data_IF_298491546265
#
_entry.id   IF_298491546265
#
_cell.length_a   1.000
_cell.length_b   1.000
_cell.length_c   1.000
_cell.angle_alpha   90.00
_cell.angle_beta   90.00
_cell.angle_gamma   90.00
#
_symmetry.space_group_name_H-M   'P 1'
#
loop_
_entity.id
_entity.type
_entity.pdbx_description
1 polymer ?
#
# COMPACT_ATOMS: atom_id res chain seq x y z
N UNK A 1 0.24 41.39 4.41
CA UNK A 1 -0.14 40.37 5.35
C UNK A 1 -0.08 38.63 5.34
N UNK A 2 -0.95 38.20 3.58
CA UNK A 2 -0.59 37.20 2.66
C UNK A 2 0.23 36.72 3.21
N UNK A 3 1.83 37.43 3.36
CA UNK A 3 3.29 36.21 3.19
C UNK A 3 2.84 35.21 4.50
N UNK A 4 3.27 35.96 5.99
CA UNK A 4 2.79 34.87 7.20
C UNK A 4 1.55 34.15 6.71
N UNK A 5 0.30 34.25 6.04
CA UNK A 5 -0.41 33.15 6.33
C UNK A 5 0.17 31.92 5.32
N UNK A 6 0.65 32.30 3.74
CA UNK A 6 1.02 31.17 3.15
C UNK A 6 2.20 30.73 3.83
N UNK A 7 3.15 31.34 4.76
CA UNK A 7 4.12 30.65 5.51
C UNK A 7 3.30 29.88 6.65
N UNK A 8 2.48 29.61 7.31
CA UNK A 8 1.80 29.22 8.54
C UNK A 8 0.95 28.13 7.50
N UNK A 9 0.46 28.03 6.36
CA UNK A 9 0.13 27.34 5.77
C UNK A 9 1.36 25.77 5.39
N UNK A 10 2.25 26.45 5.03
CA UNK A 10 3.29 25.98 4.48
C UNK A 10 4.57 24.91 5.61
N UNK A 11 4.51 25.53 6.48
CA UNK A 11 4.77 25.51 8.02
C UNK A 11 6.50 24.68 7.80
N UNK A 12 6.65 23.75 8.19
CA UNK A 12 7.68 23.04 7.58
C UNK A 12 8.65 22.50 6.17
N UNK A 13 7.62 22.91 5.37
CA UNK A 13 7.94 22.50 3.89
C UNK A 13 8.98 23.87 3.15
N UNK A 14 9.71 23.46 2.73
CA UNK A 14 10.29 24.01 1.71
C UNK A 14 10.12 25.13 0.41
N UNK A 15 9.94 26.57 0.90
CA UNK A 15 9.39 27.19 0.10
C UNK A 15 10.93 27.69 -1.16
N UNK A 16 10.25 28.26 -2.09
CA UNK A 16 10.84 29.03 -3.44
C UNK A 16 10.15 30.45 -3.56
N UNK A 17 11.88 30.90 -3.34
CA UNK A 17 11.84 32.51 -3.07
C UNK A 17 12.67 33.10 -3.74
N UNK A 18 12.51 33.13 -5.01
CA UNK A 18 13.39 33.71 -6.00
C UNK A 18 12.92 33.89 -7.60
N UNK A 19 13.34 35.22 -7.78
CA UNK A 19 12.95 35.73 -8.93
C UNK A 19 11.75 36.63 -8.95
N UNK A 20 11.06 36.81 -7.49
CA UNK A 20 9.79 37.51 -7.41
C UNK A 20 9.37 36.39 -7.23
N UNK A 21 8.83 35.12 -7.11
CA UNK A 21 7.85 34.31 -6.75
C UNK A 21 8.21 33.36 -5.29
N UNK A 22 6.95 33.49 -4.26
CA UNK A 22 7.13 33.07 -2.95
C UNK A 22 5.84 31.70 -3.30
N UNK A 23 6.32 31.05 -3.46
CA UNK A 23 5.65 29.58 -3.91
C UNK A 23 6.10 28.48 -3.06
N UNK A 24 5.08 27.97 -2.27
CA UNK A 24 5.14 26.05 -2.01
C UNK A 24 5.60 25.07 -3.03
N UNK A 25 7.19 24.92 -3.10
CA UNK A 25 7.46 24.33 -4.67
C UNK A 25 8.65 24.43 -3.98
N UNK A 26 9.44 22.92 -4.82
CA UNK A 26 10.56 22.30 -4.39
C UNK A 26 11.17 21.41 -5.33
N UNK A 27 12.42 21.50 -5.70
CA UNK A 27 12.55 20.88 -6.48
C UNK A 27 13.81 19.67 -5.56
N UNK A 28 13.51 18.26 -6.05
CA UNK A 28 13.28 17.27 -5.41
C UNK A 28 14.83 16.66 -5.82
N UNK A 29 14.81 16.91 -7.56
CA UNK A 29 15.69 16.49 -8.46
C UNK A 29 15.77 17.45 -9.72
N UNK A 30 16.75 18.21 -10.38
CA UNK A 30 16.88 18.94 -11.18
C UNK A 30 15.32 18.98 -12.04
N UNK A 31 15.05 18.17 -12.38
CA UNK A 31 13.99 17.99 -13.14
C UNK A 31 12.77 17.43 -12.72
N UNK A 32 12.54 17.22 -11.06
CA UNK A 32 11.20 16.85 -10.72
C UNK A 32 11.16 18.00 -9.55
N UNK A 33 9.88 18.52 -9.49
CA UNK A 33 9.47 19.60 -8.67
C UNK A 33 8.38 18.47 -7.85
N UNK A 34 8.49 18.98 -6.58
CA UNK A 34 7.19 18.84 -5.91
C UNK A 34 6.59 20.21 -5.28
N UNK A 35 4.94 20.38 -5.41
CA UNK A 35 4.53 22.08 -4.76
C UNK A 35 3.20 21.25 -4.06
N UNK A 36 2.47 22.41 -3.56
CA UNK A 36 0.98 22.46 -3.35
C UNK A 36 0.17 23.04 -4.03
N UNK A 37 -1.51 22.74 -3.83
CA UNK A 37 -2.21 22.75 -4.86
C UNK A 37 -2.41 23.85 -5.26
N UNK A 38 -1.98 24.34 -7.33
CA UNK A 38 -2.51 25.64 -7.76
C UNK A 38 -3.85 25.89 -7.66
N UNK A 39 -4.27 27.13 -6.98
CA UNK A 39 -5.14 27.57 -6.72
C UNK A 39 -6.21 28.46 -7.41
N UNK A 40 -7.33 28.25 -7.99
CA UNK A 40 -7.98 29.50 -8.64
C UNK A 40 -8.94 30.27 -7.81
N UNK A 41 -9.17 29.91 -6.84
CA UNK A 41 -10.20 30.50 -6.09
C UNK A 41 -8.90 31.25 -4.62
N UNK A 42 -10.06 32.27 -3.98
CA UNK A 42 -9.86 33.12 -3.18
C UNK A 42 -8.71 32.49 -2.21
N UNK A 43 -8.66 31.05 -2.11
CA UNK A 43 -7.57 29.77 -1.52
C UNK A 43 -6.24 30.17 -2.18
N UNK A 44 -5.83 30.94 -2.93
CA UNK A 44 -4.33 31.45 -3.64
C UNK A 44 -4.27 32.73 -2.64
N UNK A 45 -4.46 33.17 -1.97
CA UNK A 45 -4.18 34.12 -0.60
C UNK A 45 -3.37 33.63 0.21
N UNK A 46 -3.71 32.33 0.39
CA UNK A 46 -2.90 31.15 1.52
C UNK A 46 -2.00 30.35 1.20
N UNK A 47 -2.57 29.63 -0.30
CA UNK A 47 -1.75 28.58 -0.89
C UNK A 47 -1.13 29.25 -2.35
N UNK A 48 -0.70 28.47 -2.91
CA UNK A 48 -0.14 28.64 -4.24
C UNK A 48 -1.00 29.31 -5.07
N UNK A 49 -0.78 30.65 -5.72
CA UNK A 49 -2.26 31.30 -7.08
C UNK A 49 -1.85 30.17 -7.89
N UNK A 50 -2.48 29.81 -9.13
CA UNK A 50 -2.39 29.23 -10.09
C UNK A 50 -1.83 29.78 -11.15
N UNK A 51 -1.94 31.37 -11.00
CA UNK A 51 -1.35 32.56 -11.71
C UNK A 51 0.28 32.75 -11.88
N UNK A 52 0.70 32.56 -10.52
CA UNK A 52 1.78 32.77 -10.24
C UNK A 52 2.69 31.04 -10.69
N UNK A 53 2.26 30.51 -10.22
CA UNK A 53 2.80 28.59 -10.41
C UNK A 53 2.93 28.84 -12.26
N UNK A 54 1.89 29.44 -12.92
CA UNK A 54 2.15 29.44 -14.16
C UNK A 54 2.99 30.05 -14.95
N UNK A 55 2.99 31.97 -14.65
CA UNK A 55 4.08 32.90 -14.64
C UNK A 55 5.32 31.66 -14.26
N UNK A 56 5.75 31.14 -13.08
CA UNK A 56 6.58 30.49 -12.48
C UNK A 56 7.48 29.95 -13.72
N UNK A 57 6.22 28.58 -14.14
CA UNK A 57 6.64 27.32 -15.24
C UNK A 57 7.41 28.04 -16.63
N UNK A 58 6.28 29.26 -16.99
CA UNK A 58 6.64 29.68 -18.15
C UNK A 58 7.66 30.16 -18.21
N UNK A 59 8.26 31.30 -17.14
CA UNK A 59 8.84 32.00 -17.22
C UNK A 59 10.84 31.11 -17.09
N UNK A 60 10.71 30.13 -16.03
CA UNK A 60 11.74 29.13 -15.98
C UNK A 60 11.63 27.74 -16.57
N UNK A 61 10.48 27.18 -17.33
CA UNK A 61 10.47 25.83 -18.05
C UNK A 61 9.63 25.73 -18.92
N UNK A 62 9.84 26.89 -20.08
CA UNK A 62 8.94 27.16 -21.02
C UNK A 62 8.63 26.38 -22.57
N UNK A 63 7.64 25.53 -22.38
CA UNK A 63 7.03 24.41 -23.10
C UNK A 63 7.80 23.41 -22.81
N UNK A 64 8.37 23.39 -21.78
CA UNK A 64 9.41 21.75 -20.90
C UNK A 64 8.80 21.59 -20.27
N UNK A 65 7.59 21.71 -19.41
CA UNK A 65 6.82 21.22 -18.18
C UNK A 65 5.64 20.38 -18.35
N UNK A 66 5.49 19.71 -17.60
CA UNK A 66 4.60 18.56 -17.47
C UNK A 66 3.50 18.62 -16.33
N UNK A 67 2.31 19.19 -15.68
CA UNK A 67 1.79 18.89 -14.10
C UNK A 67 1.04 17.69 -13.90
N UNK A 68 1.21 17.19 -12.82
CA UNK A 68 0.84 15.50 -12.36
C UNK A 68 0.46 16.35 -11.42
N UNK A 69 -1.27 15.86 -11.12
CA UNK A 69 -2.35 16.25 -10.13
C UNK A 69 -2.93 14.78 -9.88
N UNK A 70 -2.22 14.79 -8.11
CA UNK A 70 -2.50 13.46 -7.60
C UNK A 70 -4.43 13.91 -6.79
N UNK A 71 -4.53 14.76 -6.98
CA UNK A 71 -5.94 15.47 -6.17
C UNK A 71 -7.29 14.17 -6.58
N UNK A 72 -7.92 13.67 -6.10
CA UNK A 72 -9.18 13.14 -5.97
C UNK A 72 -10.20 13.96 -5.77
N UNK A 73 -9.97 14.73 -4.78
CA UNK A 73 -11.11 15.87 -4.89
C UNK A 73 -11.02 17.39 -4.78
N UNK A 74 -10.08 17.55 -5.80
CA UNK A 74 -9.83 18.64 -6.50
C UNK A 74 -9.12 18.48 -7.44
N UNK A 75 -9.46 19.49 -8.79
CA UNK A 75 -9.22 19.82 -10.21
C UNK A 75 -9.36 21.19 -10.51
N UNK A 76 -8.47 21.60 -11.32
CA UNK A 76 -8.60 22.96 -12.20
C UNK A 76 -8.36 22.67 -14.02
N UNK A 77 -8.46 24.16 -14.92
CA UNK A 77 -8.66 23.60 -15.87
C UNK A 77 -7.42 23.36 -17.18
N UNK A 78 -7.06 22.30 -17.39
CA UNK A 78 -5.39 21.84 -18.17
C UNK A 78 -5.65 22.61 -19.07
N UNK A 79 -6.52 23.59 -19.68
CA UNK A 79 -6.09 24.96 -20.23
C UNK A 79 -5.33 25.74 -20.21
N UNK A 80 -4.86 26.33 -18.37
CA UNK A 80 -4.09 26.91 -17.80
C UNK A 80 -2.87 26.52 -17.91
N UNK A 81 -2.36 25.31 -18.45
CA UNK A 81 -1.04 24.23 -18.30
C UNK A 81 -0.97 24.44 -20.04
N UNK A 82 -1.32 24.50 -21.31
CA UNK A 82 -1.38 24.18 -22.28
C UNK A 82 -1.72 22.58 -22.34
N UNK A 83 -2.92 22.35 -21.65
CA UNK A 83 -3.23 20.78 -21.39
C UNK A 83 -1.58 19.96 -21.62
N UNK A 84 -1.19 19.99 -20.49
CA UNK A 84 0.06 19.23 -20.06
C UNK A 84 -0.37 19.12 -18.94
N UNK A 85 -1.16 18.21 -18.93
CA UNK A 85 -1.74 17.72 -17.51
C UNK A 85 -2.23 16.83 -17.08
N UNK A 86 -1.28 15.96 -15.84
CA UNK A 86 -2.00 14.50 -16.08
C UNK A 86 -2.45 13.80 -15.14
N UNK A 87 -3.75 13.41 -14.80
CA UNK A 87 -4.34 12.72 -13.14
C UNK A 87 -4.30 11.92 -13.06
N UNK A 88 -3.23 11.72 -11.53
CA UNK A 88 -3.27 10.21 -11.08
C UNK A 88 -4.05 10.55 -9.43
N UNK A 89 -4.95 10.31 -9.39
CA UNK A 89 -5.71 10.64 -8.29
C UNK A 89 -5.93 9.61 -7.49
N UNK A 90 -5.92 10.25 -5.91
CA UNK A 90 -5.68 9.17 -4.83
C UNK A 90 -6.14 10.04 -3.48
N UNK A 91 -6.99 9.50 -2.97
CA UNK A 91 -7.74 9.98 -1.30
C UNK A 91 -6.61 10.44 -0.58
N UNK A 92 -6.91 11.42 -0.03
CA UNK A 92 -5.55 12.13 0.89
C UNK A 92 -5.43 11.39 2.03
N UNK A 93 -4.22 11.60 3.08
CA UNK A 93 -3.93 10.91 3.77
C UNK A 93 -3.56 9.03 3.73
N UNK A 94 -4.04 8.48 2.45
CA UNK A 94 -4.50 7.52 2.26
C UNK A 94 -2.99 7.01 1.14
N UNK A 95 -2.56 5.61 0.98
CA UNK A 95 -1.73 5.36 -0.08
C UNK A 95 -2.56 5.20 -1.46
N UNK A 96 -1.58 5.42 -2.44
CA UNK A 96 -2.32 5.03 -3.93
C UNK A 96 -3.04 4.00 -4.19
N UNK A 97 -3.84 3.23 -5.16
CA UNK A 97 -3.81 2.03 -5.50
C UNK A 97 -2.61 1.78 -5.93
N UNK A 98 -2.12 0.24 -5.56
CA UNK A 98 -0.15 -0.24 -6.04
C UNK A 98 -0.52 -0.18 -7.60
N UNK A 99 -1.75 -0.51 -7.94
CA UNK A 99 -1.64 -0.44 -9.57
C UNK A 99 -1.39 0.88 -10.32
N UNK A 100 -1.90 2.12 -9.40
CA UNK A 100 -1.63 3.19 -10.30
C UNK A 100 -0.61 3.73 -10.64
N UNK A 101 0.49 2.95 -9.40
CA UNK A 101 1.91 3.32 -9.02
C UNK A 101 2.93 3.35 -10.33
N UNK A 102 3.01 1.79 -11.27
CA UNK A 102 3.57 1.73 -12.33
C UNK A 102 3.57 2.70 -13.60
N UNK A 103 1.68 3.37 -14.17
CA UNK A 103 1.80 4.06 -15.21
C UNK A 103 1.71 5.09 -14.95
N UNK A 104 2.10 6.05 -13.41
CA UNK A 104 2.66 6.83 -13.20
C UNK A 104 3.75 7.18 -13.54
N UNK A 105 4.68 6.24 -13.04
CA UNK A 105 6.28 6.27 -13.23
C UNK A 105 6.43 6.13 -14.57
N UNK A 106 5.59 5.22 -15.29
CA UNK A 106 6.12 4.91 -16.86
C UNK A 106 5.93 6.39 -17.65
N UNK A 107 4.56 7.09 -17.68
CA UNK A 107 4.61 8.28 -17.88
C UNK A 107 5.39 9.29 -17.54
N UNK A 108 5.61 9.48 -16.49
CA UNK A 108 6.46 10.54 -15.96
C UNK A 108 8.16 10.29 -16.53
N UNK A 109 8.40 8.75 -16.77
CA UNK A 109 9.95 8.49 -17.68
C UNK A 109 9.87 9.26 -18.90
N UNK A 110 8.37 8.60 -19.63
CA UNK A 110 8.51 9.08 -20.72
C UNK A 110 8.54 10.48 -21.42
N UNK A 111 7.48 11.28 -20.61
CA UNK A 111 7.86 12.69 -20.69
C UNK A 111 9.14 13.23 -20.61
N UNK A 112 9.71 12.78 -19.00
CA UNK A 112 11.33 13.75 -18.87
C UNK A 112 12.52 13.14 -19.88
N UNK A 113 12.29 11.70 -20.76
CA UNK A 113 12.77 11.30 -22.09
C UNK A 113 12.76 11.92 -23.06
N UNK A 114 11.74 12.44 -23.19
CA UNK A 114 11.65 13.25 -24.37
C UNK A 114 12.55 14.45 -25.13
N UNK A 115 13.01 14.61 -24.13
CA UNK A 115 13.60 16.32 -24.14
C UNK A 115 14.48 16.43 -22.74
N UNK A 116 16.00 16.50 -22.66
CA UNK A 116 16.56 16.71 -21.35
C UNK A 116 16.39 18.09 -20.54
N UNK A 117 15.70 19.12 -21.05
CA UNK A 117 15.17 20.24 -20.46
C UNK A 117 13.76 20.19 -20.18
N UNK A 118 13.19 19.25 -20.15
CA UNK A 118 12.07 18.39 -19.75
C UNK A 118 11.60 17.98 -18.01
N UNK A 119 10.80 19.34 -17.67
CA UNK A 119 10.77 18.77 -15.97
C UNK A 119 8.99 18.34 -16.07
N UNK A 120 9.06 17.87 -14.64
CA UNK A 120 7.35 17.28 -13.84
C UNK A 120 7.26 18.22 -12.68
N UNK A 121 5.72 18.72 -12.86
CA UNK A 121 5.26 19.19 -11.60
C UNK A 121 4.50 18.62 -10.80
N UNK A 122 4.68 18.05 -9.77
CA UNK A 122 3.86 16.84 -9.08
C UNK A 122 3.57 17.39 -7.95
N UNK A 123 2.11 17.49 -7.36
CA UNK A 123 1.55 17.93 -6.86
C UNK A 123 0.24 17.27 -6.11
N UNK A 124 -0.23 17.17 -4.79
CA UNK A 124 -1.97 17.06 -4.13
C UNK A 124 -2.33 18.11 -3.43
N UNK A 125 -3.15 18.02 -2.27
CA UNK A 125 -3.71 19.68 -1.72
C UNK A 125 -2.83 19.69 -0.84
N UNK A 126 -1.20 19.26 -0.73
CA UNK A 126 -0.31 20.16 0.95
C UNK A 126 1.15 19.61 -0.12
N UNK A 127 1.33 19.23 -1.00
CA UNK A 127 2.61 18.61 -1.80
C UNK A 127 3.45 17.82 -0.50
N UNK A 128 3.58 16.93 0.46
CA UNK A 128 3.88 16.32 1.18
C UNK A 128 3.52 14.45 0.94
N UNK A 129 2.85 14.07 1.43
CA UNK A 129 2.48 12.81 1.46
C UNK A 129 2.33 11.39 0.38
N UNK A 130 1.51 12.23 -0.35
CA UNK A 130 0.86 11.40 -1.16
C UNK A 130 1.77 12.11 -2.59
N UNK A 131 2.11 13.36 -2.93
CA UNK A 131 3.50 13.45 -4.02
C UNK A 131 4.34 12.95 -3.55
N UNK A 132 4.78 12.64 -2.12
CA UNK A 132 6.01 12.02 -2.24
C UNK A 132 5.81 10.79 -2.47
N UNK A 133 5.18 9.43 -2.12
CA UNK A 133 4.81 8.29 -2.61
C UNK A 133 4.96 8.40 -4.31
N UNK A 134 4.58 8.96 -4.60
CA UNK A 134 4.78 8.76 -6.61
C UNK A 134 6.37 9.46 -6.82
N UNK A 135 6.75 10.26 -6.20
CA UNK A 135 8.04 10.80 -6.68
C UNK A 135 9.09 9.73 -5.96
N UNK A 136 8.70 9.26 -4.77
CA UNK A 136 9.88 7.91 -4.43
C UNK A 136 10.23 6.82 -4.62
N UNK A 137 8.50 6.32 -5.46
CA UNK A 137 7.92 5.09 -6.38
C UNK A 137 9.22 5.45 -7.57
N UNK A 138 9.21 6.71 -8.01
CA UNK A 138 9.41 7.04 -9.72
C UNK A 138 10.95 6.83 -9.24
N UNK A 139 11.95 7.32 -8.17
CA UNK A 139 13.28 7.60 -8.19
C UNK A 139 13.74 6.30 -8.29
N UNK A 140 12.62 5.30 -7.68
CA UNK A 140 13.27 3.71 -7.62
C UNK A 140 13.00 2.92 -9.08
N UNK A 141 12.15 3.72 -9.44
CA UNK A 141 11.66 2.92 -11.10
C UNK A 141 12.70 3.14 -11.76
N UNK A 142 13.76 4.59 -11.50
CA UNK A 142 14.80 5.32 -12.33
C UNK A 142 15.90 4.71 -11.72
N UNK A 143 16.01 3.53 -11.00
CA UNK A 143 17.18 2.74 -9.76
C UNK A 143 17.76 4.03 -9.22
N UNK A 144 17.73 4.66 -9.12
CA UNK A 144 18.20 6.13 -8.75
C UNK A 144 19.03 6.14 -7.04
N UNK A 145 18.09 5.06 -5.89
CA UNK A 145 17.91 4.57 -5.14
C UNK A 145 18.19 3.16 -5.01
N UNK A 146 18.74 2.86 -3.78
CA UNK A 146 19.22 0.69 -3.38
C UNK A 146 18.07 0.43 -2.94
N UNK A 147 17.07 1.36 -2.31
CA UNK A 147 15.78 0.81 -1.20
C UNK A 147 14.93 2.21 -1.08
N UNK A 148 13.73 2.22 -0.39
CA UNK A 148 12.66 2.76 -0.10
C UNK A 148 12.76 3.58 1.10
N UNK A 149 13.67 3.08 1.61
CA UNK A 149 13.93 3.88 3.14
C UNK A 149 15.05 5.33 2.85
N UNK A 150 15.59 4.51 1.79
CA UNK A 150 17.10 6.17 0.74
C UNK A 150 15.91 7.25 0.37
N UNK A 151 15.48 6.57 -0.60
CA UNK A 151 14.08 7.31 -1.79
C UNK A 151 13.24 8.43 -0.41
N UNK A 152 12.37 7.92 0.48
CA UNK A 152 11.77 8.22 1.21
C UNK A 152 12.50 9.30 2.29
N UNK A 153 13.53 9.25 2.61
CA UNK A 153 14.97 9.90 3.29
C UNK A 153 15.14 11.11 2.75
N UNK A 154 15.78 10.73 0.82
CA UNK A 154 15.71 12.05 0.22
C UNK A 154 14.89 13.06 0.10
N UNK A 155 13.35 12.27 -0.39
CA UNK A 155 12.24 13.28 -0.31
C UNK A 155 12.28 14.01 0.94
N UNK A 156 12.15 13.70 2.06
CA UNK A 156 12.11 13.81 3.20
C UNK A 156 13.00 15.63 3.63
N UNK A 157 14.25 15.02 2.93
CA UNK A 157 15.26 16.14 3.79
C UNK A 157 15.19 17.49 2.41
N UNK A 158 14.84 17.04 1.42
CA UNK A 158 14.50 17.71 -0.25
C UNK A 158 13.61 18.41 0.32
N UNK A 159 12.48 18.39 0.49
CA UNK A 159 11.04 18.60 0.26
C UNK A 159 10.40 19.54 2.35
N UNK A 160 11.36 19.24 3.11
CA UNK A 160 11.02 19.66 4.34
C UNK A 160 12.39 19.85 5.29
N UNK A 161 11.80 21.42 5.89
CA UNK A 161 12.88 21.21 6.96
C UNK A 161 13.31 20.57 8.43
N UNK A 162 12.07 19.77 8.81
CA UNK A 162 12.34 18.70 10.41
C UNK A 162 12.90 17.18 8.81
N UNK A 163 12.58 16.96 8.18
CA UNK A 163 12.58 15.88 7.35
C UNK A 163 11.78 14.93 6.90
N UNK A 164 10.39 15.32 8.32
CA UNK A 164 9.12 14.92 7.85
C UNK A 164 8.10 15.01 6.02
N UNK A 165 8.85 14.04 5.20
CA UNK A 165 8.47 13.67 3.95
C UNK A 165 6.70 13.22 4.22
N UNK A 166 7.40 11.68 3.71
CA UNK A 166 6.25 10.93 3.62
C UNK A 166 6.27 10.11 5.08
N UNK A 167 5.46 10.87 6.20
CA UNK A 167 5.26 10.24 7.65
C UNK A 167 4.50 8.61 7.75
N UNK A 168 3.21 8.69 6.90
CA UNK A 168 2.09 7.99 6.89
C UNK A 168 2.47 6.65 6.82
N UNK A 169 2.57 5.18 7.77
CA UNK A 169 3.53 4.13 7.58
C UNK A 169 2.46 3.43 6.30
N UNK A 170 1.58 3.45 5.87
CA UNK A 170 0.72 2.97 4.98
C UNK A 170 1.38 3.50 3.82
N UNK A 171 1.32 5.03 3.45
CA UNK A 171 2.13 5.48 2.10
C UNK A 171 3.69 5.38 2.03
N UNK A 172 4.49 5.06 3.19
CA UNK A 172 5.76 4.36 2.95
C UNK A 172 5.68 2.81 2.74
N UNK A 173 4.93 2.10 3.09
CA UNK A 173 4.37 0.36 3.07
C UNK A 173 4.22 0.40 0.98
N UNK A 174 3.46 1.41 0.73
CA UNK A 174 3.58 1.49 -1.08
C UNK A 174 4.91 1.90 -1.51
N UNK A 175 5.59 2.69 -1.15
CA UNK A 175 6.81 2.86 -1.82
C UNK A 175 7.83 1.27 -1.90
N UNK A 176 7.56 0.91 -0.21
CA UNK A 176 8.46 -0.35 0.01
C UNK A 176 7.52 -1.66 -1.06
N UNK A 177 6.54 -1.61 -0.97
CA UNK A 177 5.99 -2.79 -2.01
C UNK A 177 6.20 -2.53 -3.42
N UNK A 178 6.23 -1.61 -4.04
CA UNK A 178 6.70 -0.96 -5.20
C UNK A 178 8.28 -1.21 -5.49
N UNK A 179 8.80 -1.45 -4.28
CA UNK A 179 10.69 -1.58 -4.29
C UNK A 179 10.88 -2.56 -4.41
N UNK A 180 9.74 -3.37 -3.97
CA UNK A 180 9.92 -4.50 -3.70
C UNK A 180 9.72 -5.21 -5.29
N UNK A 181 8.53 -5.17 -5.95
CA UNK A 181 8.41 -5.13 -6.97
C UNK A 181 9.10 -5.32 -8.06
N UNK A 182 9.93 -4.16 -8.22
CA UNK A 182 11.38 -4.14 -9.31
C UNK A 182 12.56 -4.44 -8.56
N UNK A 183 12.55 -4.64 -7.45
CA UNK A 183 13.99 -5.29 -6.74
C UNK A 183 14.47 -6.79 -7.64
N UNK A 184 12.77 -7.67 -6.84
CA UNK A 184 12.68 -9.10 -7.29
C UNK A 184 11.90 -9.48 -8.45
N UNK A 185 12.16 -8.28 -9.89
CA UNK A 185 11.12 -8.37 -11.18
C UNK A 185 10.08 -8.96 -10.73
N UNK A 186 9.33 -8.68 -9.85
CA UNK A 186 7.38 -8.85 -9.81
C UNK A 186 6.63 -8.56 -10.14
N UNK A 187 5.77 -8.78 -11.71
CA UNK A 187 4.93 -8.39 -12.19
C UNK A 187 3.75 -8.69 -11.04
N UNK A 188 3.34 -7.63 -10.57
CA UNK A 188 1.82 -7.70 -9.72
C UNK A 188 0.32 -8.39 -10.12
N UNK A 189 0.16 -9.42 -9.79
CA UNK A 189 -1.58 -9.52 -9.89
C UNK A 189 -2.06 -9.80 -8.86
N UNK A 190 -3.31 -9.26 -9.26
CA UNK A 190 -3.91 -9.69 -7.85
C UNK A 190 -4.27 -10.91 -7.10
N UNK A 191 -4.13 -11.45 -5.36
CA UNK A 191 -4.36 -12.45 -4.91
C UNK A 191 -5.31 -12.48 -4.09
N UNK A 192 -5.86 -13.32 -3.90
CA UNK A 192 -8.00 -13.81 -3.62
C UNK A 192 -6.95 -14.55 -1.98
N UNK A 193 -7.52 -13.93 -0.90
CA UNK A 193 -7.47 -14.50 0.23
C UNK A 193 -8.97 -14.20 1.02
N UNK A 194 -9.07 -15.05 2.41
CA UNK A 194 -10.18 -15.45 3.18
C UNK A 194 -9.54 -14.72 4.95
N UNK A 195 -10.24 -13.68 4.98
CA UNK A 195 -9.79 -13.43 6.56
C UNK A 195 -10.28 -14.18 7.48
N UNK A 196 -9.38 -14.57 8.18
CA UNK A 196 -9.93 -15.69 9.53
C UNK A 196 -10.10 -15.10 10.82
N UNK A 197 -8.94 -14.05 10.74
CA UNK A 197 -9.36 -13.58 12.11
C UNK A 197 -7.98 -12.40 12.42
N UNK A 198 -8.43 -11.77 13.51
CA UNK A 198 -7.08 -10.58 13.97
C UNK A 198 -6.75 -10.50 14.91
N UNK A 199 -5.44 -10.91 15.82
CA UNK A 199 -4.69 -11.02 16.79
C UNK A 199 -4.12 -9.16 17.14
N UNK A 200 -3.99 -8.63 18.55
CA UNK A 200 -3.66 -8.20 19.01
C UNK A 200 -2.41 -8.50 19.69
N UNK A 201 -1.44 -8.21 19.54
CA UNK A 201 -0.35 -9.25 20.47
C UNK A 201 -0.28 -8.19 21.78
N UNK A 202 -0.32 -7.45 22.09
CA UNK A 202 -1.10 -6.74 23.70
C UNK A 202 -2.45 -5.90 23.67
N UNK A 203 -2.48 -5.73 24.57
CA UNK A 203 -4.21 -4.78 25.11
C UNK A 203 -3.71 -3.39 24.52
N UNK A 204 -4.68 -2.32 23.61
CA UNK A 204 -4.81 -1.35 23.64
C UNK A 204 -5.43 -0.83 25.15
N UNK A 205 -5.40 0.49 25.23
CA UNK A 205 -5.55 1.44 27.01
C UNK A 205 -6.86 2.20 26.79
N UNK A 206 -7.47 2.03 26.00
CA UNK A 206 -8.84 3.36 25.33
C UNK A 206 -9.58 3.38 26.62
N UNK A 207 -10.12 2.19 27.40
CA UNK A 207 -11.17 2.49 28.58
C UNK A 207 -10.64 2.76 29.90
N UNK A 208 -11.31 2.82 31.45
CA UNK A 208 -10.40 3.57 32.10
C UNK A 208 -9.78 2.03 33.37
N UNK A 209 -10.44 0.92 32.81
CA UNK A 209 -9.71 -0.34 33.16
C UNK A 209 -8.49 -0.62 32.36
N UNK A 210 -7.67 0.51 31.82
CA UNK A 210 -6.81 -0.34 30.69
C UNK A 210 -7.37 -1.26 29.97
N UNK A 211 -8.08 -1.03 29.27
CA UNK A 211 -8.77 -2.55 28.49
C UNK A 211 -9.80 -1.65 27.15
N UNK A 212 -10.01 -2.20 26.34
CA UNK A 212 -10.41 -1.66 24.91
C UNK A 212 -11.58 -2.76 24.64
N UNK A 213 -12.76 -2.30 24.26
CA UNK A 213 -13.95 -2.85 23.64
C UNK A 213 -13.88 -2.65 21.74
N UNK A 214 -13.11 -3.23 21.62
CA UNK A 214 -12.82 -3.28 19.84
C UNK A 214 -13.88 -3.73 18.81
N UNK A 215 -13.75 -3.08 17.61
CA UNK A 215 -15.03 -3.78 16.39
C UNK A 215 -13.94 -3.13 15.70
N UNK A 216 -13.87 -3.40 14.52
CA UNK A 216 -13.36 -3.72 13.04
C UNK A 216 -13.84 -3.19 11.54
N UNK A 217 -13.80 -2.50 10.80
CA UNK A 217 -14.10 -2.51 9.41
C UNK A 217 -12.92 -2.49 8.70
N UNK A 218 -13.36 -3.94 7.82
CA UNK A 218 -12.61 -3.96 6.40
C UNK A 218 -13.45 -3.21 5.39
N UNK A 219 -12.37 -2.58 4.47
CA UNK A 219 -12.69 -1.90 2.98
C UNK A 219 -11.77 -1.97 1.77
N UNK A 220 -12.32 -2.82 0.78
CA UNK A 220 -11.27 -3.02 -0.45
C UNK A 220 -12.23 -2.00 -1.01
N UNK A 221 -11.03 -0.50 -1.74
CA UNK A 221 -10.73 0.45 -2.32
C UNK A 221 -12.04 1.55 -1.48
N UNK A 222 -13.29 1.69 -1.89
CA UNK A 222 -13.98 2.76 -1.07
C UNK A 222 -15.18 1.59 -0.52
N UNK A 223 -15.55 0.84 -0.66
CA UNK A 223 -16.15 -0.30 0.05
C UNK A 223 -16.21 -0.64 1.05
N UNK A 224 -16.66 -0.78 2.00
CA UNK A 224 -16.67 -1.42 3.58
C UNK A 224 -17.00 -2.72 2.90
N UNK A 225 -16.43 -4.06 3.19
CA UNK A 225 -16.54 -5.31 2.47
C UNK A 225 -17.14 -6.54 3.74
N UNK A 226 -16.86 -5.88 4.82
CA UNK A 226 -16.82 -6.22 6.33
C UNK A 226 -17.23 -5.07 7.79
N UNK A 227 -18.08 -5.79 8.61
CA UNK A 227 -17.56 -4.64 9.74
C UNK A 227 -17.64 -5.74 10.62
N UNK A 228 -17.27 -6.04 11.70
CA UNK A 228 -17.01 -7.16 12.95
C UNK A 228 -18.05 -6.99 13.79
N UNK A 229 -18.73 -7.64 14.32
CA UNK A 229 -19.02 -7.53 15.78
C UNK A 229 -18.12 -6.84 16.84
N UNK A 230 -19.04 -6.19 18.17
CA UNK A 230 -17.83 -5.96 18.78
C UNK A 230 -17.87 -7.05 19.91
N UNK A 231 -16.34 -6.99 20.32
CA UNK A 231 -15.46 -7.80 20.98
C UNK A 231 -15.49 -6.93 22.01
N UNK A 232 -16.42 -7.73 23.45
CA UNK A 232 -16.27 -6.92 24.74
C UNK A 232 -16.07 -7.58 25.92
N UNK A 233 -14.92 -8.60 25.43
CA UNK A 233 -14.64 -10.18 26.21
C UNK A 233 -13.33 -9.10 26.89
N UNK A 234 -12.37 -8.25 26.98
CA UNK A 234 -11.41 -7.85 26.76
C UNK A 234 -11.64 -6.84 28.41
N UNK A 235 -10.45 -8.07 29.31
CA UNK A 235 -9.64 -7.88 30.65
C UNK A 235 -8.64 -7.24 31.38
N UNK A 236 -8.30 -5.96 31.80
CA UNK A 236 -6.94 -6.01 32.41
C UNK A 236 -6.90 -7.18 32.89
N UNK A 237 -5.91 -7.29 31.97
CA UNK A 237 -4.66 -8.50 32.61
C UNK A 237 -4.67 -9.11 31.32
N UNK A 238 -5.23 -9.34 30.70
CA UNK A 238 -4.97 -9.97 29.35
C UNK A 238 -3.83 -9.56 28.67
N UNK A 239 -2.58 -10.40 28.26
CA UNK A 239 -1.61 -10.42 27.42
C UNK A 239 -2.00 -10.50 25.93
N UNK A 240 -2.73 -10.11 25.53
CA UNK A 240 -3.36 -10.70 23.98
C UNK A 240 -4.71 -10.73 23.53
N UNK A 241 -5.29 -10.95 22.33
CA UNK A 241 -6.91 -11.03 22.08
C UNK A 241 -7.34 -11.26 20.47
N UNK A 242 -7.76 -12.33 20.15
CA UNK A 242 -7.77 -12.60 18.84
C UNK A 242 -9.49 -12.59 18.66
N UNK A 243 -9.68 -11.97 17.69
CA UNK A 243 -11.24 -11.15 17.05
C UNK A 243 -11.11 -12.50 16.02
N UNK A 244 -11.99 -13.42 15.98
CA UNK A 244 -12.60 -14.37 14.96
C UNK A 244 -13.54 -14.27 14.27
N UNK A 245 -13.03 -13.67 12.47
CA UNK A 245 -14.01 -13.76 11.97
C UNK A 245 -14.80 -15.02 11.69
N UNK A 246 -15.81 -15.27 12.03
CA UNK A 246 -16.87 -16.38 12.25
C UNK A 246 -17.31 -16.91 10.33
N UNK A 247 -17.54 -16.41 9.58
CA UNK A 247 -17.51 -16.13 8.24
C UNK A 247 -16.89 -15.45 7.42
N UNK A 248 -15.52 -17.03 6.93
CA UNK A 248 -14.49 -16.02 6.51
C UNK A 248 -14.61 -14.98 5.62
N UNK A 249 -14.02 -14.19 5.09
CA UNK A 249 -14.09 -12.57 4.55
C UNK A 249 -13.47 -12.60 3.44
N UNK A 250 -13.74 -12.95 1.77
CA UNK A 250 -12.92 -12.64 0.68
C UNK A 250 -12.56 -11.18 0.46
N UNK A 251 -10.80 -11.36 0.53
CA UNK A 251 -10.15 -10.13 0.31
C UNK A 251 -9.01 -10.13 -0.95
N UNK A 252 -8.89 -9.16 -1.75
CA UNK A 252 -8.11 -8.84 -3.04
C UNK A 252 -7.47 -7.72 -3.55
N UNK A 253 -6.72 -7.70 -3.53
CA UNK A 253 -5.50 -6.47 -3.64
C UNK A 253 -5.63 -5.27 -2.57
N UNK A 254 -6.10 -4.20 -2.67
CA UNK A 254 -5.46 -3.05 -1.70
C UNK A 254 -6.61 -2.59 -0.61
N UNK A 255 -6.21 -3.25 0.53
CA UNK A 255 -7.50 -3.92 1.92
C UNK A 255 -6.74 -2.40 2.67
N UNK A 256 -7.97 -1.85 3.41
CA UNK A 256 -7.43 -1.21 4.27
C UNK A 256 -8.35 -2.02 5.39
N UNK A 257 -8.20 -1.82 7.21
CA UNK A 257 -8.67 -2.35 8.13
C UNK A 257 -8.60 -1.11 9.29
N UNK A 258 -9.77 -0.70 9.23
CA UNK A 258 -10.02 0.64 10.85
C UNK A 258 -10.93 0.12 11.92
N UNK A 259 -9.89 -0.11 13.00
CA UNK A 259 -10.16 -0.45 14.73
C UNK A 259 -11.11 0.89 14.80
N UNK A 260 -11.97 0.53 15.63
CA UNK A 260 -12.41 1.78 16.59
C UNK A 260 -12.96 0.56 17.99
N UNK A 261 -13.14 1.56 19.38
CA UNK A 261 -13.40 1.72 20.62
C UNK A 261 -14.86 2.48 20.46
N UNK A 262 -15.81 1.03 21.45
CA UNK A 262 -16.79 1.68 21.75
C UNK A 262 -16.67 1.71 23.16
N UNK A 263 -17.17 3.28 23.60
CA UNK A 263 -17.34 3.36 24.71
C UNK A 263 -18.47 3.31 25.21
N UNK A 264 -18.43 3.95 26.83
CA UNK A 264 -19.63 3.71 27.40
C UNK A 264 -20.78 4.31 27.18
N UNK A 265 -20.78 5.30 26.39
CA UNK A 265 -21.40 6.28 25.64
C UNK A 265 -22.05 6.07 24.45
N UNK A 266 -21.41 4.36 24.14
CA UNK A 266 -22.25 4.30 22.74
C UNK A 266 -21.49 4.65 21.84
N UNK A 267 -20.45 5.43 22.03
CA UNK A 267 -19.43 6.66 20.83
C UNK A 267 -18.19 5.65 20.41
N UNK A 268 -18.27 5.78 18.68
CA UNK A 268 -17.26 5.15 18.11
C UNK A 268 -16.27 5.60 18.01
N UNK A 269 -14.72 5.08 18.82
CA UNK A 269 -13.94 6.21 18.60
C UNK A 269 -12.52 5.22 17.95
N UNK A 270 -11.67 5.88 17.14
CA UNK A 270 -10.63 5.49 15.93
C UNK A 270 -9.19 5.06 16.75
N UNK A 271 -9.54 4.11 17.17
CA UNK A 271 -7.99 3.58 17.30
C UNK A 271 -6.60 3.54 16.34
N UNK A 272 -6.84 2.63 15.43
CA UNK A 272 -5.91 2.46 14.57
C UNK A 272 -6.67 2.24 13.11
N UNK A 273 -5.58 2.37 12.26
CA UNK A 273 -5.76 1.74 10.93
C UNK A 273 -4.62 1.30 9.85
N UNK A 274 -4.70 1.06 9.00
CA UNK A 274 -3.99 0.46 8.19
C UNK A 274 -3.81 0.21 6.57
N UNK A 275 -3.41 0.33 5.61
CA UNK A 275 -3.45 -0.69 4.50
C UNK A 275 -2.74 -1.46 4.18
N UNK A 276 -3.08 -2.95 3.28
CA UNK A 276 -1.75 -3.63 2.65
C UNK A 276 -2.23 -4.11 1.63
N UNK A 277 -1.74 -4.54 0.73
CA UNK A 277 -2.28 -5.37 -0.07
C UNK A 277 -2.27 -6.80 -0.53
N UNK A 278 -2.59 -7.85 -0.88
CA UNK A 278 -3.16 -9.06 -0.50
C UNK A 278 -1.31 -10.13 -1.29
N UNK A 279 -0.84 -9.34 -2.33
CA UNK A 279 -0.13 -9.91 -2.90
C UNK A 279 1.41 -10.25 -1.83
N UNK A 280 1.62 -9.40 -0.72
CA UNK A 280 2.48 -9.25 -0.08
C UNK A 280 2.27 -9.87 1.43
N UNK A 281 1.24 -11.26 1.68
CA UNK A 281 0.76 -11.58 2.80
C UNK A 281 2.19 -12.91 2.29
N UNK A 282 2.16 -13.54 3.63
CA UNK A 282 3.19 -13.99 3.47
C UNK A 282 2.68 -15.45 4.39
N UNK A 283 3.62 -16.54 3.74
CA UNK A 283 3.62 -18.09 4.43
C UNK A 283 3.75 -17.51 5.71
N UNK A 284 3.55 -18.46 6.97
CA UNK A 284 4.32 -18.54 8.48
C UNK A 284 5.27 -19.95 7.97
N UNK A 285 6.79 -19.44 8.25
CA UNK A 285 7.72 -20.72 8.11
C UNK A 285 8.00 -20.94 9.69
N UNK A 286 7.38 -22.37 9.99
CA UNK A 286 7.22 -23.14 11.25
C UNK A 286 6.23 -22.80 12.55
N UNK A 287 5.59 -23.41 13.04
CA UNK A 287 4.74 -23.34 14.15
C UNK A 287 5.13 -22.27 15.65
N UNK A 288 5.04 -21.37 15.28
CA UNK A 288 4.48 -20.62 16.61
C UNK A 288 3.50 -21.17 17.29
N UNK A 289 3.56 -21.15 18.39
CA UNK A 289 2.66 -21.53 19.64
C UNK A 289 1.19 -21.36 18.95
N UNK A 290 0.23 -21.77 18.28
CA UNK A 290 -1.41 -21.44 18.51
C UNK A 290 -1.73 -21.30 19.89
N UNK A 291 -2.06 -19.88 20.53
CA UNK A 291 -2.94 -19.21 21.67
C UNK A 291 -4.06 -20.35 22.22
N UNK A 292 -3.64 -21.62 22.70
CA UNK A 292 -4.68 -22.22 24.08
C UNK A 292 -5.12 -20.71 24.65
N UNK A 293 -6.50 -20.02 23.91
CA UNK A 293 -7.07 -19.47 24.56
C UNK A 293 -7.95 -20.15 26.01
N UNK A 294 -7.69 -19.92 26.80
CA UNK A 294 -8.58 -20.53 28.38
C UNK A 294 -8.97 -19.73 28.55
N UNK A 295 -10.19 -20.28 27.47
CA UNK A 295 -11.61 -19.53 27.79
C UNK A 295 -13.20 -20.00 28.07
N UNK A 296 -12.92 -21.26 28.73
CA UNK A 296 -13.79 -22.54 29.01
C UNK A 296 -15.44 -21.97 29.16
N UNK A 297 -16.00 -21.68 27.56
CA UNK A 297 -17.67 -21.55 27.81
C UNK A 297 -17.32 -21.36 26.34
N UNK A 298 -17.52 -22.38 24.95
CA UNK A 298 -17.52 -22.00 23.42
C UNK A 298 -16.07 -22.98 22.87
N UNK A 299 -17.58 -23.61 22.02
CA UNK A 299 -16.56 -24.76 20.97
C UNK A 299 -15.79 -24.33 20.08
N UNK A 300 -14.41 -24.26 21.19
CA UNK A 300 -13.14 -23.80 20.26
C UNK A 300 -12.90 -24.00 18.77
N UNK A 301 -13.17 -23.67 17.79
CA UNK A 301 -12.84 -24.24 16.40
C UNK A 301 -11.48 -23.84 16.39
N UNK A 302 -10.45 -24.68 16.51
CA UNK A 302 -8.49 -23.72 16.95
C UNK A 302 -8.69 -24.45 15.11
N UNK A 303 -8.07 -23.53 13.62
CA UNK A 303 -7.73 -23.77 12.49
C UNK A 303 -6.56 -24.30 12.41
N UNK A 304 -6.46 -25.55 11.48
CA UNK A 304 -4.78 -26.21 11.66
C UNK A 304 -3.85 -24.90 11.28
N UNK A 305 -2.89 -25.26 12.24
CA UNK A 305 -1.64 -24.09 11.81
C UNK A 305 -1.01 -24.07 10.40
N UNK A 306 -1.43 -25.44 9.51
CA UNK A 306 -0.73 -25.55 8.63
C UNK A 306 -0.83 -25.07 7.25
N UNK A 307 -2.18 -24.68 7.51
CA UNK A 307 -2.85 -23.60 6.31
C UNK A 307 -2.58 -21.78 6.35
N UNK A 308 -2.45 -21.34 7.61
CA UNK A 308 -2.74 -19.76 7.60
C UNK A 308 -1.41 -18.85 7.04
N UNK A 309 -2.05 -18.00 6.50
CA UNK A 309 -0.92 -16.89 6.22
C UNK A 309 -1.46 -15.83 7.22
N UNK A 310 0.05 -14.86 7.16
CA UNK A 310 0.13 -14.43 8.53
C UNK A 310 0.69 -12.72 8.41
N UNK A 311 -0.06 -11.66 8.35
CA UNK A 311 0.13 -10.08 8.11
C UNK A 311 0.82 -9.88 9.49
N UNK A 312 1.67 -9.25 9.59
CA UNK A 312 2.43 -8.84 11.35
C UNK A 312 2.35 -7.44 10.89
N UNK A 313 1.91 -6.84 11.37
CA UNK A 313 2.02 -4.89 11.74
C UNK A 313 2.46 -4.55 13.08
N UNK A 314 3.45 -4.04 13.24
CA UNK A 314 3.70 -3.77 14.67
C UNK A 314 3.46 -1.80 14.72
N UNK A 315 3.35 -1.94 16.05
CA UNK A 315 2.99 -0.02 16.01
C UNK A 315 3.29 0.62 15.33
N UNK A 316 4.86 1.08 14.88
CA UNK A 316 5.33 1.88 14.33
C UNK A 316 5.01 2.11 12.71
N UNK A 317 4.19 0.62 12.49
CA UNK A 317 3.70 0.68 11.04
C UNK A 317 1.87 1.13 11.04
N UNK A 318 1.23 1.35 12.00
CA UNK A 318 -0.14 1.82 12.05
C UNK A 318 -0.19 3.02 12.34
N UNK A 319 -1.18 3.95 11.34
CA UNK A 319 -1.47 4.95 10.63
C UNK A 319 -1.64 6.11 11.96
N UNK A 320 -2.70 5.94 12.68
CA UNK A 320 -2.79 6.20 14.00
C UNK A 320 -1.48 6.41 15.12
N UNK A 321 -1.74 4.98 15.52
CA UNK A 321 -0.89 4.17 16.46
C UNK A 321 0.73 4.19 16.66
N UNK A 322 1.41 4.76 16.02
CA UNK A 322 2.12 5.16 15.29
C UNK A 322 2.87 6.37 15.71
N UNK A 323 1.31 7.25 16.15
CA UNK A 323 1.60 8.64 16.89
C UNK A 323 1.89 9.17 18.52
N UNK A 324 1.18 7.59 18.90
CA UNK A 324 1.51 7.77 20.72
C UNK A 324 3.13 7.22 20.63
N UNK A 325 3.53 8.10 20.75
CA UNK A 325 4.85 7.78 21.44
C UNK A 325 5.30 8.13 22.77
N UNK A 326 4.47 8.24 23.91
CA UNK A 326 4.52 8.07 24.89
C UNK A 326 3.45 6.80 25.61
N UNK A 327 3.52 5.97 24.51
CA UNK A 327 2.80 4.73 25.01
C UNK A 327 1.77 4.97 25.66
N UNK A 328 0.53 5.59 26.14
CA UNK A 328 -0.22 5.99 27.12
C UNK A 328 -1.87 5.26 26.09
N UNK A 329 -1.79 4.55 25.08
CA UNK A 329 -2.78 3.93 24.29
C UNK A 329 -2.52 2.63 24.23
N UNK A 330 -0.99 2.64 23.66
CA UNK A 330 -0.49 1.49 22.82
C UNK A 330 0.78 0.95 23.38
N UNK A 331 0.97 -0.25 23.87
CA UNK A 331 2.15 -0.71 24.78
C UNK A 331 3.47 -0.53 23.37
N UNK A 332 4.67 -0.34 23.93
CA UNK A 332 5.61 -0.05 22.62
C UNK A 332 5.91 -1.24 21.82
N UNK A 333 5.79 -2.69 22.15
CA UNK A 333 5.23 -3.62 21.73
C UNK A 333 4.24 -4.33 20.87
N UNK A 334 3.23 -3.46 21.03
CA UNK A 334 1.76 -3.68 20.29
C UNK A 334 1.79 -4.25 18.67
N UNK A 335 1.55 -5.15 18.37
CA UNK A 335 1.06 -5.63 16.59
C UNK A 335 -0.22 -6.01 16.60
N UNK A 336 -0.54 -6.32 15.35
CA UNK A 336 -1.76 -6.75 14.78
C UNK A 336 -1.06 -8.09 13.76
N UNK A 337 -1.87 -8.89 14.25
CA UNK A 337 -1.69 -9.81 13.67
C UNK A 337 -2.79 -10.45 12.83
N UNK A 338 -3.12 -10.61 11.41
CA UNK A 338 -3.99 -10.56 10.58
C UNK A 338 -4.01 -11.77 9.98
N UNK A 339 -4.63 -12.79 9.86
CA UNK A 339 -5.01 -14.22 9.78
C UNK A 339 -5.75 -14.58 8.35
N UNK A 340 -4.95 -14.78 7.31
CA UNK A 340 -5.13 -15.46 6.52
C UNK A 340 -5.48 -16.66 5.80
N UNK A 341 -6.88 -17.57 5.42
CA UNK A 341 -6.37 -18.66 3.96
C UNK A 341 -6.37 -18.28 3.05
N UNK A 342 -5.46 -18.93 2.42
CA UNK A 342 -5.64 -18.65 0.78
C UNK A 342 -6.69 -19.33 0.08
N UNK A 343 -7.04 -18.82 -1.20
CA UNK A 343 -8.21 -19.00 -1.76
C UNK A 343 -7.72 -19.55 -3.01
N UNK A 344 -7.09 -20.12 -2.86
CA UNK A 344 -6.24 -21.68 -4.02
C UNK A 344 -7.53 -22.89 -4.14
N UNK A 345 -8.06 -22.95 -5.42
CA UNK A 345 -8.74 -24.31 -5.46
C UNK A 345 -7.65 -25.55 -5.33
N UNK A 346 -7.97 -26.49 -4.50
CA UNK A 346 -7.55 -27.47 -4.97
C UNK A 346 -7.06 -28.12 -5.62
N UNK A 347 -5.48 -28.33 -6.43
CA UNK A 347 -5.27 -28.62 -7.59
C UNK A 347 -6.22 -30.22 -7.93
N UNK A 348 -6.98 -29.74 -8.41
CA UNK A 348 -7.82 -31.07 -9.18
C UNK A 348 -6.73 -32.72 -9.62
N UNK A 349 -6.93 -32.97 -9.00
CA UNK A 349 -5.41 -34.52 -9.45
C UNK A 349 -5.52 -34.17 -10.90
N UNK A 350 -4.33 -33.78 -11.74
CA UNK A 350 -4.36 -34.08 -12.56
C UNK A 350 -3.98 -35.32 -13.31
N UNK A 351 -4.66 -36.59 -12.96
CA UNK A 351 -4.36 -37.76 -13.41
C UNK A 351 -3.77 -37.62 -14.59
N UNK A 352 -1.96 -37.80 -14.56
CA UNK A 352 -1.83 -37.76 -16.34
C UNK A 352 -2.52 -38.36 -17.12
N UNK A 353 -3.23 -37.91 -17.91
CA UNK A 353 -3.97 -38.31 -19.30
C UNK A 353 -2.63 -39.02 -19.89
N UNK A 354 -2.73 -40.25 -20.26
CA UNK A 354 -1.97 -40.60 -20.75
C UNK A 354 -1.63 -39.98 -22.30
N UNK A 355 -0.83 -39.48 -22.39
CA UNK A 355 -1.32 -38.63 -24.47
C UNK A 355 -1.63 -40.03 -25.12
N UNK A 356 -2.54 -39.50 -26.31
CA UNK A 356 -2.69 -40.71 -27.57
C UNK A 356 -0.92 -41.17 -28.20
N UNK A 357 0.10 -40.47 -27.99
CA UNK A 357 1.45 -40.47 -28.72
C UNK A 357 2.25 -41.77 -28.53
N UNK A 358 1.90 -42.40 -26.91
CA UNK A 358 2.37 -43.84 -26.93
C UNK A 358 1.86 -45.53 -27.74
N UNK A 359 1.50 -44.84 -28.89
CA UNK A 359 0.67 -46.12 -29.92
C UNK A 359 1.08 -45.58 -31.63
N UNK A 360 2.59 -45.82 -31.26
CA UNK A 360 2.96 -46.11 -32.57
C UNK A 360 3.58 -47.58 -32.86
N UNK A 361 3.19 -48.06 -33.47
CA UNK A 361 3.60 -49.27 -33.87
C UNK A 361 4.08 -49.43 -34.83
N UNK A 362 5.26 -49.96 -34.95
CA UNK A 362 6.32 -50.37 -36.06
C UNK A 362 5.71 -51.54 -36.77
N UNK A 363 5.39 -51.46 -38.11
CA UNK A 363 4.60 -52.59 -38.55
C UNK A 363 5.78 -53.39 -39.29
N UNK A 364 7.32 -53.25 -39.54
CA UNK A 364 8.24 -53.55 -40.13
C UNK A 364 9.60 -54.52 -39.07
N UNK A 365 8.96 -55.17 -38.52
CA UNK A 365 10.16 -56.88 -38.17
C UNK A 365 9.38 -57.88 -38.60
N UNK A 366 9.96 -58.57 -39.59
CA UNK A 366 10.04 -60.55 -39.30
C UNK A 366 10.79 -60.63 -38.58
N UNK A 367 10.68 -61.66 -37.90
CA UNK A 367 11.67 -63.09 -38.32
C UNK A 367 12.28 -63.67 -36.65
N UNK A 368 11.61 -64.83 -36.12
CA UNK A 368 12.31 -65.88 -35.38
C UNK A 368 12.20 -65.01 -34.34
N UNK A 369 11.72 -66.33 -32.75
CA UNK A 369 11.29 -67.64 -33.22
C UNK A 369 11.62 -68.43 -31.60
N UNK A 370 10.82 -69.37 -31.34
CA UNK A 370 10.78 -70.65 -30.16
C UNK A 370 11.03 -69.55 -28.40
N UNK A 371 10.19 -69.98 -27.87
CA UNK A 371 10.21 -71.03 -26.27
C UNK A 371 11.04 -69.86 -25.06
N UNK A 372 10.92 -70.46 -24.09
CA UNK A 372 9.74 -70.96 -23.39
C UNK A 372 9.88 -70.77 -21.71
N UNK A 373 8.36 -70.92 -21.45
CA UNK A 373 8.13 -71.38 -19.68
C UNK A 373 9.61 -70.99 -18.79
N UNK A 374 8.45 -70.04 -18.03
CA UNK A 374 8.35 -70.42 -16.23
C UNK A 374 9.02 -70.14 -15.04
N UNK A 375 8.42 -69.77 -14.07
CA UNK A 375 9.21 -70.30 -12.54
C UNK A 375 9.80 -69.27 -12.21
N UNK A 376 9.81 -68.42 -11.35
CA UNK A 376 9.19 -68.60 -9.68
C UNK A 376 10.56 -69.08 -8.91
N UNK A 377 10.39 -67.77 -7.96
CA UNK A 377 11.10 -67.96 -6.80
C UNK A 377 12.21 -67.87 -5.83
N UNK A 378 12.78 -67.55 -4.78
CA UNK A 378 13.92 -67.87 -3.46
C UNK A 378 15.21 -67.86 -4.55
N UNK A 379 16.00 -67.84 -3.01
CA UNK A 379 16.20 -66.77 -1.78
C UNK A 379 17.72 -66.91 -1.74
N UNK A 380 18.05 -66.34 -0.38
CA UNK A 380 19.47 -66.71 0.95
C UNK A 380 21.03 -66.26 0.06
N UNK A 381 21.98 -65.58 0.60
CA UNK A 381 22.19 -65.16 2.02
C UNK A 381 23.31 -64.24 2.25
N UNK A 382 23.43 -63.75 3.23
CA UNK A 382 24.80 -63.79 3.36
C UNK A 382 25.83 -63.13 2.62
N UNK A 383 26.23 -62.21 2.79
CA UNK A 383 27.91 -61.75 3.98
C UNK A 383 28.15 -60.46 4.34
N UNK A 384 29.07 -60.00 5.55
CA UNK A 384 29.21 -59.66 6.17
C UNK A 384 30.96 -59.20 6.49
N UNK A 385 31.58 -58.08 6.12
CA UNK A 385 32.51 -57.81 6.59
C UNK A 385 32.89 -56.35 8.17
N UNK A 386 33.36 -56.45 8.74
CA UNK A 386 33.76 -55.72 9.38
C UNK A 386 35.34 -55.18 9.64
N UNK A 387 35.73 -54.42 10.05
CA UNK A 387 35.76 -53.03 11.20
C UNK A 387 36.47 -51.55 10.68
N UNK A 388 36.90 -50.92 11.89
CA UNK A 388 36.36 -50.35 12.57
C UNK A 388 35.80 -48.99 13.12
N UNK A 389 35.28 -48.60 14.03
CA UNK A 389 34.11 -46.88 14.11
C UNK A 389 35.17 -45.75 14.17
N UNK A 390 34.51 -44.74 14.53
CA UNK A 390 34.97 -43.60 15.12
C UNK A 390 34.17 -42.93 15.79
N UNK A 391 34.46 -41.90 16.81
CA UNK A 391 33.52 -41.25 17.66
C UNK A 391 32.31 -40.42 17.57
N UNK A 392 31.69 -40.13 18.71
CA UNK A 392 30.53 -39.19 18.22
C UNK A 392 30.99 -37.43 17.85
N UNK A 393 29.56 -37.73 17.06
CA UNK A 393 29.92 -36.42 17.02
C UNK A 393 29.19 -34.95 17.89
N UNK A 394 29.53 -34.14 17.99
CA UNK A 394 29.42 -33.05 18.83
C UNK A 394 27.98 -31.85 18.38
N UNK A 395 27.47 -31.75 18.85
CA UNK A 395 26.34 -30.85 18.95
C UNK A 395 26.40 -29.84 17.92
N UNK A 396 26.15 -29.74 16.80
CA UNK A 396 26.09 -28.35 16.09
C UNK A 396 24.63 -27.41 16.03
N UNK A 397 24.34 -26.47 16.25
CA UNK A 397 23.57 -25.49 16.25
C UNK A 397 22.16 -25.57 15.62
N UNK A 398 21.03 -25.04 15.96
CA UNK A 398 19.69 -24.83 15.31
C UNK A 398 19.78 -23.87 13.97
N UNK A 399 19.60 -24.35 12.80
CA UNK A 399 20.22 -23.64 11.94
C UNK A 399 18.71 -22.95 11.19
N UNK A 400 18.54 -22.02 11.66
CA UNK A 400 16.55 -21.23 11.08
C UNK A 400 16.84 -21.38 8.98
N UNK A 401 15.65 -22.64 9.08
CA UNK A 401 15.93 -22.94 7.61
C UNK A 401 15.40 -21.51 6.75
N UNK A 402 15.72 -21.56 5.66
CA UNK A 402 15.52 -19.88 4.67
C UNK A 402 14.51 -19.55 4.83
N UNK A 403 14.01 -18.44 4.85
CA UNK A 403 12.08 -18.04 4.79
C UNK A 403 11.96 -18.11 3.04
N UNK A 404 11.10 -18.79 2.77
CA UNK A 404 10.80 -18.70 1.17
C UNK A 404 10.67 -17.64 0.84
N UNK A 405 11.56 -16.45 -0.08
CA UNK A 405 11.54 -15.39 -0.61
C UNK A 405 10.05 -15.28 -1.48
N UNK A 406 9.67 -13.40 -1.61
CA UNK A 406 8.61 -13.68 -2.59
C UNK A 406 9.06 -14.09 -4.01
N UNK A 407 10.54 -14.39 -4.34
CA UNK A 407 10.59 -14.93 -5.54
C UNK A 407 10.14 -16.78 -5.65
N UNK A 408 10.43 -17.21 -4.83
CA UNK A 408 10.04 -18.70 -5.07
C UNK A 408 8.48 -18.55 -4.94
N UNK A 409 7.87 -17.43 -4.28
CA UNK A 409 5.84 -18.08 -4.38
C UNK A 409 5.32 -17.18 -5.95
N UNK A 410 6.14 -16.81 -6.95
CA UNK A 410 5.75 -16.38 -8.19
C UNK A 410 6.36 -17.00 -9.43
N UNK A 411 7.51 -17.37 -9.23
CA UNK A 411 8.10 -18.33 -10.72
C UNK A 411 7.15 -19.56 -11.37
N UNK A 412 6.02 -19.76 -10.74
CA UNK A 412 5.38 -21.18 -11.02
C UNK A 412 4.63 -20.87 -11.55
N UNK A 413 4.35 -19.62 -12.67
CA UNK A 413 3.70 -19.31 -13.64
C UNK A 413 4.42 -19.83 -15.08
N UNK A 414 3.85 -20.41 -16.00
CA UNK A 414 4.44 -20.06 -17.33
C UNK A 414 4.31 -19.02 -18.35
N UNK A 415 5.62 -18.65 -18.84
CA UNK A 415 5.58 -17.35 -19.29
C UNK A 415 4.68 -17.59 -20.75
N UNK A 416 3.87 -16.12 -21.19
CA UNK A 416 3.87 -16.47 -23.11
C UNK A 416 2.31 -15.67 -23.04
N UNK A 417 2.31 -14.26 -23.23
CA UNK A 417 1.51 -13.82 -24.24
C UNK A 417 2.18 -11.99 -24.09
N UNK A 418 2.42 -11.55 -25.12
CA UNK A 418 3.44 -10.42 -25.71
C UNK A 418 1.04 -9.39 -26.01
N UNK A 419 1.44 -8.22 -25.29
CA UNK A 419 -0.42 -7.32 -25.49
C UNK A 419 0.26 -6.96 -27.06
N UNK A 420 -0.88 -7.52 -28.08
CA UNK A 420 -0.92 -6.60 -29.30
C UNK A 420 -1.24 -5.47 -28.89
N UNK A 421 -0.57 -4.55 -29.70
CA UNK A 421 -0.48 -2.94 -30.44
C UNK A 421 -1.56 -2.65 -31.19
N UNK A 422 -2.67 -2.20 -30.87
CA UNK A 422 -3.38 -1.93 -31.46
C UNK A 422 -3.54 -0.16 -31.96
N UNK A 423 -3.12 0.18 -33.42
CA UNK A 423 -3.06 1.49 -33.32
C UNK A 423 -3.58 2.18 -34.51
N UNK A 424 -4.42 3.56 -33.38
CA UNK A 424 -5.43 4.24 -33.84
C UNK A 424 -5.67 4.89 -35.20
N UNK A 425 -6.64 4.61 -35.84
CA UNK A 425 -7.85 4.90 -37.07
C UNK A 425 -7.56 6.52 -36.62
N UNK A 426 -7.04 6.91 -38.18
CA UNK A 426 -7.30 8.47 -38.25
C UNK A 426 -8.63 8.88 -39.01
N UNK A 427 -9.06 9.74 -39.22
CA UNK A 427 -10.08 10.66 -39.87
C UNK A 427 -11.46 11.24 -39.36
N UNK A 428 -12.18 11.84 -39.72
CA UNK A 428 -11.76 13.54 -40.63
C UNK A 428 -12.32 14.88 -39.88
N UNK A 429 -12.23 15.86 -40.74
CA UNK A 429 -12.40 17.10 -40.20
C UNK A 429 -13.94 17.73 -40.28
N UNK A 430 -13.83 18.44 -39.69
CA UNK A 430 -14.02 20.03 -40.14
C UNK A 430 -15.78 19.82 -40.11
N UNK A 431 -16.66 20.96 -39.42
CA UNK A 431 -17.24 22.10 -39.71
C UNK A 431 -17.65 23.31 -38.82
N UNK A 432 -17.74 24.42 -39.72
CA UNK A 432 -17.81 25.21 -38.60
C UNK A 432 -19.54 26.03 -38.31
N UNK A 433 -19.63 26.73 -37.29
CA UNK A 433 -20.75 26.94 -37.12
C UNK A 433 -19.97 28.16 -35.95
N UNK A 434 -20.57 29.98 -36.29
CA UNK A 434 -20.32 30.71 -35.38
C UNK A 434 -21.84 31.45 -35.26
N UNK A 435 -22.33 31.83 -34.51
CA UNK A 435 -23.39 32.95 -33.50
C UNK A 435 -23.16 32.77 -32.07
N UNK A 436 -23.24 33.67 -31.56
CA UNK A 436 -23.83 34.97 -31.42
C UNK A 436 -24.35 35.49 -29.96
N UNK A 437 -23.99 36.92 -29.92
CA UNK A 437 -24.14 37.11 -28.54
C UNK A 437 -25.78 37.34 -27.63
N UNK A 438 -25.47 37.10 -26.58
CA UNK A 438 -25.79 38.01 -25.00
C UNK A 438 -25.57 37.70 -23.92
N UNK A 439 -25.82 38.83 -23.35
CA UNK A 439 -25.10 39.57 -21.90
C UNK A 439 -26.73 39.74 -20.93
N UNK A 440 -26.83 38.22 -20.33
CA UNK A 440 -27.76 39.77 -18.93
C UNK A 440 -26.91 39.01 -17.72
N UNK A 441 -27.85 39.27 -16.73
CA UNK A 441 -27.01 39.08 -15.47
C UNK A 441 -27.65 38.07 -14.29
N UNK A 442 -26.73 37.74 -13.68
CA UNK A 442 -27.06 37.20 -12.53
C UNK A 442 -27.22 37.33 -11.33
N UNK A 443 -27.73 37.39 -10.39
CA UNK A 443 -27.59 38.28 -8.85
C UNK A 443 -26.82 37.18 -7.86
N UNK A 444 -26.52 37.98 -7.10
CA UNK A 444 -25.89 37.90 -5.76
C UNK A 444 -26.46 36.53 -4.78
N UNK A 445 -26.03 35.79 -5.09
CA UNK A 445 -26.15 34.34 -4.28
C UNK A 445 -26.07 34.39 -2.89
N UNK A 446 -26.24 33.55 -2.26
CA UNK A 446 -25.86 33.57 -0.56
C UNK A 446 -24.73 32.77 -0.37
N UNK A 447 -24.06 32.81 0.63
CA UNK A 447 -23.09 31.90 0.92
C UNK A 447 -23.70 30.57 1.42
N UNK A 448 -22.95 29.72 1.54
CA UNK A 448 -23.05 28.04 1.17
C UNK A 448 -22.33 27.98 2.90
N UNK A 449 -23.37 27.39 3.87
CA UNK A 449 -22.53 26.95 5.27
C UNK A 449 -21.46 25.45 5.03
N UNK A 450 -20.49 25.60 4.05
CA UNK A 450 -19.45 24.65 3.88
C UNK A 450 -18.52 25.08 3.55
N UNK A 451 -17.88 26.04 3.41
CA UNK A 451 -16.88 26.77 3.12
C UNK A 451 -16.04 27.46 4.56
N UNK A 452 -15.97 26.67 5.71
CA UNK A 452 -15.81 26.75 6.99
C UNK A 452 -13.79 27.38 6.99
N UNK A 453 -12.80 28.13 7.04
CA UNK A 453 -11.70 28.40 7.00
C UNK A 453 -10.69 27.77 7.84
N UNK A 454 -11.81 27.00 8.95
CA UNK A 454 -11.05 26.53 10.34
C UNK A 454 -10.96 24.69 10.21
N UNK A 455 -11.63 24.56 9.10
CA UNK A 455 -11.81 22.96 9.12
C UNK A 455 -10.09 22.23 8.64
N UNK A 456 -9.65 23.68 7.53
CA UNK A 456 -8.34 23.35 6.91
C UNK A 456 -7.02 23.55 8.48
N UNK A 457 -7.32 23.75 9.22
CA UNK A 457 -6.27 23.68 10.24
C UNK A 457 -6.08 22.20 10.84
N UNK A 458 -7.05 21.06 10.58
CA UNK A 458 -7.26 19.87 10.71
C UNK A 458 -6.45 19.44 10.03
N UNK A 459 -5.58 19.66 9.09
CA UNK A 459 -4.50 19.22 7.73
C UNK A 459 -3.04 19.21 8.60
N UNK A 460 -3.45 19.19 10.22
CA UNK A 460 -1.75 18.70 10.97
C UNK A 460 -1.50 18.06 11.60
N UNK A 461 -0.49 17.37 11.17
CA UNK A 461 0.35 16.60 12.09
C UNK A 461 0.94 17.86 13.02
N UNK A 462 0.24 17.63 13.95
CA UNK A 462 0.71 18.26 15.57
C UNK A 462 1.04 17.19 16.25
N UNK A 463 2.30 16.80 16.09
CA UNK A 463 3.23 15.72 17.04
C UNK A 463 3.04 16.11 18.25
N UNK A 464 2.30 17.13 18.85
CA UNK A 464 1.81 17.62 20.27
C UNK A 464 0.84 17.16 20.77
N UNK A 465 1.45 16.07 21.59
CA UNK A 465 1.12 15.75 23.04
C UNK A 465 -0.41 15.69 23.29
N UNK A 466 -0.95 14.40 23.68
CA UNK A 466 -2.22 14.19 24.33
C UNK A 466 -2.13 14.72 25.57
N UNK A 467 -2.28 15.91 26.14
CA UNK A 467 -2.85 15.78 27.21
C UNK A 467 -4.56 15.81 27.71
N UNK A 468 -4.82 15.08 28.50
CA UNK A 468 -6.04 14.63 28.78
C UNK A 468 -6.50 16.14 29.70
N UNK A 469 -7.05 16.77 29.56
CA UNK A 469 -8.35 17.91 30.18
C UNK A 469 -9.61 17.03 31.03
N UNK A 470 -9.51 16.61 31.75
CA UNK A 470 -10.60 16.27 32.45
C UNK A 470 -11.58 17.84 33.01
N UNK A 471 -12.49 17.97 32.43
CA UNK A 471 -13.25 19.17 32.29
C UNK A 471 -14.53 18.55 33.50
N UNK A 472 -14.20 18.96 34.45
CA UNK A 472 -14.66 18.65 35.71
C UNK A 472 -15.70 20.14 35.68
N UNK A 473 -17.23 20.06 35.31
CA UNK A 473 -18.06 21.42 35.53
C UNK A 473 -18.12 21.09 37.17
N UNK A 474 -18.24 22.34 37.32
CA UNK A 474 -19.25 23.34 38.28
C UNK A 474 -19.94 24.20 38.03
#
# INVERSE_FOLDING_TARGET
MTTKIKELVSRNKRRLREDGFDLDLTYIARNIIAMGFPSEKLEGYYRNSIEDVYKFLEKRHKDHYKVYNLCSERKYHPEKFHQRVANYPFEDHNPPRLELIRPFCEDLDEWLRRDPENIAAIHCKAGKGRTGVMICAYMLHRKQFKDADEALRHYGKSRTRDEKGVTIPSQRRYVRYYGDLLKNNLIYKPVSLLLKGIKFETIPMFNSSNSCTPFFEVHQLKVKVYSSPVYDGISKGDSSYYMRVENPVPLCGDVKIEFFNKTMMMKKEKMLHFWFNTFFVEEVTSPTSIPHSHNSNGAGFVPDPLELLVLTIPKADLDRANKDKSHKLFNPNFKVKVYFQSMREPEQNLERSKSADDVVVDPYRRGGGQEGFSHQSRSHTSDRLYVPGRPPAKAHPQVTGPSRSLVDRYHLLPGGSQPYVQQPLRDGRIETGSLGESVEGISIGGFSDNDNPFDDLSDTETDNEWEGCEVTHV
#
